data_IF_597767142895
#
_entry.id   IF_597767142895
#
_cell.length_a   1.000
_cell.length_b   1.000
_cell.length_c   1.000
_cell.angle_alpha   90.00
_cell.angle_beta   90.00
_cell.angle_gamma   90.00
#
_symmetry.space_group_name_H-M   'P 1'
#
loop_
_entity.id
_entity.type
_entity.pdbx_description
1 polymer ?
#
# COMPACT_ATOMS: atom_id res chain seq x y z
N UNK A 1 5.12 -27.15 -22.37
CA UNK A 1 4.81 -26.50 -21.63
C UNK A 1 4.20 -25.67 -21.57
N UNK A 2 2.63 -25.36 -20.65
CA UNK A 2 2.36 -23.82 -21.32
C UNK A 2 2.36 -22.91 -20.16
N UNK A 3 3.28 -21.60 -21.28
CA UNK A 3 3.37 -20.74 -20.26
C UNK A 3 2.48 -20.43 -19.56
N UNK A 4 2.24 -20.36 -17.66
CA UNK A 4 1.19 -19.88 -16.91
C UNK A 4 1.96 -18.54 -17.20
N UNK A 5 1.07 -18.07 -17.60
CA UNK A 5 0.72 -16.32 -18.20
C UNK A 5 0.43 -15.80 -16.45
N UNK A 6 1.44 -15.08 -15.84
CA UNK A 6 1.95 -14.67 -14.65
C UNK A 6 0.57 -13.41 -14.82
N UNK A 7 -0.74 -13.75 -14.01
CA UNK A 7 -1.79 -12.66 -13.58
C UNK A 7 -1.56 -12.16 -12.53
N UNK A 8 -1.56 -10.88 -12.73
CA UNK A 8 -1.44 -9.67 -11.65
C UNK A 8 -2.84 -9.29 -10.89
N UNK A 9 -3.50 -9.88 -9.65
CA UNK A 9 -4.40 -8.70 -9.32
C UNK A 9 -4.19 -7.71 -8.15
N UNK A 10 -4.28 -6.31 -8.81
CA UNK A 10 -4.12 -4.89 -7.98
C UNK A 10 -5.62 -5.22 -6.57
N UNK A 11 -5.35 -5.11 -5.54
CA UNK A 11 -6.09 -4.67 -4.12
C UNK A 11 -5.63 -3.49 -4.19
N UNK A 12 -7.22 -2.57 -3.89
CA UNK A 12 -7.17 -1.20 -3.53
C UNK A 12 -7.97 -0.97 -2.19
N UNK A 13 -7.39 -0.98 -1.23
CA UNK A 13 -8.42 -0.28 -0.07
C UNK A 13 -8.58 0.86 0.15
N UNK A 14 -10.01 0.94 0.31
CA UNK A 14 -10.74 2.12 0.17
C UNK A 14 -11.66 2.28 1.05
N UNK A 15 -11.46 3.49 1.55
CA UNK A 15 -12.63 4.06 2.72
C UNK A 15 -13.08 5.56 2.57
N UNK A 16 -14.28 5.82 2.30
CA UNK A 16 -14.57 7.41 2.09
C UNK A 16 -14.09 8.36 0.96
N UNK A 17 -13.41 7.43 -0.06
CA UNK A 17 -13.07 8.14 -0.92
C UNK A 17 -13.00 8.68 -2.25
N UNK A 18 -14.86 8.97 -2.62
CA UNK A 18 -15.25 9.15 -3.50
C UNK A 18 -15.23 9.82 -4.41
N UNK A 19 -14.32 10.98 -4.09
CA UNK A 19 -13.44 12.38 -4.62
C UNK A 19 -12.60 11.30 -5.66
N UNK A 20 -11.90 10.30 -5.45
CA UNK A 20 -10.76 9.96 -5.67
C UNK A 20 -10.89 8.49 -6.56
N UNK A 21 -11.83 7.86 -6.46
CA UNK A 21 -11.60 6.50 -6.66
C UNK A 21 -12.14 6.36 -8.23
N UNK A 22 -12.78 6.86 -8.64
CA UNK A 22 -12.86 7.14 -10.35
C UNK A 22 -11.88 7.24 -10.59
N UNK A 23 -11.47 8.40 -10.85
CA UNK A 23 -10.48 9.22 -11.64
C UNK A 23 -8.85 8.02 -11.53
N UNK A 24 -9.02 7.70 -10.19
CA UNK A 24 -8.01 6.54 -9.96
C UNK A 24 -8.19 5.20 -10.95
N UNK A 25 -9.25 4.91 -10.44
CA UNK A 25 -9.50 3.37 -11.69
C UNK A 25 -9.25 3.66 -12.96
N UNK A 26 -9.79 5.00 -13.33
CA UNK A 26 -9.32 4.96 -15.03
C UNK A 26 -8.12 4.91 -15.39
N UNK A 27 -7.43 5.63 -14.34
CA UNK A 27 -5.61 5.60 -14.37
C UNK A 27 -5.03 4.29 -14.14
N UNK A 28 -5.52 3.40 -13.36
CA UNK A 28 -5.27 1.77 -13.21
C UNK A 28 -5.45 1.45 -14.27
N UNK A 29 -6.80 1.84 -14.64
CA UNK A 29 -6.97 0.72 -15.90
C UNK A 29 -5.84 1.16 -17.28
N UNK A 30 -6.07 2.25 -17.48
CA UNK A 30 -4.93 2.89 -18.72
C UNK A 30 -3.68 2.04 -18.48
N UNK A 31 -3.51 2.26 -16.97
CA UNK A 31 -1.78 1.57 -17.04
C UNK A 31 -1.31 0.44 -16.94
N UNK A 32 -2.55 -0.17 -16.49
CA UNK A 32 -2.37 -2.03 -16.08
C UNK A 32 -3.69 -2.81 -16.62
N UNK A 33 -4.29 -2.49 -17.88
CA UNK A 33 -5.29 -3.16 -18.91
C UNK A 33 -5.52 -4.46 -18.04
N UNK A 34 -4.38 -4.95 -18.41
CA UNK A 34 -4.54 -6.83 -18.31
C UNK A 34 -4.45 -7.30 -16.77
N UNK A 35 -4.21 -6.28 -15.83
CA UNK A 35 -4.56 -6.94 -14.16
C UNK A 35 -6.22 -7.05 -13.62
N UNK A 36 -6.11 -7.68 -13.10
CA UNK A 36 -7.56 -7.61 -12.22
C UNK A 36 -7.37 -6.63 -11.28
N UNK A 37 -8.62 -6.06 -11.43
CA UNK A 37 -8.91 -4.52 -10.30
C UNK A 37 -9.84 -4.96 -9.19
N UNK A 38 -9.40 -5.35 -8.16
CA UNK A 38 -10.26 -5.27 -7.20
C UNK A 38 -10.25 -4.10 -6.35
N UNK A 39 -11.63 -3.84 -5.73
CA UNK A 39 -11.40 -2.66 -4.71
C UNK A 39 -12.42 -3.33 -3.44
N UNK A 40 -11.27 -2.87 -2.11
CA UNK A 40 -11.94 -3.84 -1.28
C UNK A 40 -12.25 -2.43 -0.22
N UNK A 41 -13.77 -2.21 -0.40
CA UNK A 41 -14.26 -0.98 0.61
C UNK A 41 -14.88 -1.58 1.86
N UNK A 42 -14.04 -0.83 3.11
CA UNK A 42 -14.18 -0.61 4.20
C UNK A 42 -15.35 0.00 4.59
N UNK A 43 -16.55 -0.57 4.10
CA UNK A 43 -17.67 0.31 4.25
C UNK A 43 -18.16 1.29 4.35
N UNK A 44 -17.59 1.80 3.06
CA UNK A 44 -17.91 3.34 3.10
C UNK A 44 -19.36 4.23 3.14
N UNK A 45 -19.61 5.42 3.81
CA UNK A 45 -20.83 6.24 3.78
C UNK A 45 -21.08 7.07 2.25
N UNK A 46 -19.53 7.21 1.82
CA UNK A 46 -20.19 7.98 0.78
C UNK A 46 -20.61 7.43 -0.92
N UNK A 47 -19.95 8.15 -1.42
CA UNK A 47 -20.57 7.13 -3.12
C UNK A 47 -19.15 6.48 -3.67
N UNK A 48 -17.88 6.46 -2.97
CA UNK A 48 -17.07 5.42 -3.08
C UNK A 48 -17.52 4.20 -3.52
N UNK A 49 -18.43 3.52 -2.62
CA UNK A 49 -18.67 1.96 -3.90
C UNK A 49 -19.31 2.11 -4.82
N UNK A 50 -20.42 2.83 -4.91
CA UNK A 50 -21.38 2.92 -6.28
C UNK A 50 -20.23 3.84 -7.22
N UNK A 51 -19.07 4.43 -7.34
CA UNK A 51 -18.30 4.88 -8.13
C UNK A 51 -17.50 3.78 -8.10
N UNK A 52 -17.17 2.75 -8.22
CA UNK A 52 -16.37 1.67 -8.03
C UNK A 52 -16.46 0.81 -9.07
N UNK A 53 -17.89 0.57 -9.20
CA UNK A 53 -18.56 -0.32 -10.15
C UNK A 53 -18.56 0.17 -11.50
N UNK A 54 -18.18 -0.89 -12.47
CA UNK A 54 -17.81 -0.79 -13.61
C UNK A 54 -16.47 -0.19 -14.26
N UNK A 55 -15.45 0.17 -13.26
CA UNK A 55 -14.40 0.45 -13.14
C UNK A 55 -13.35 -0.84 -12.53
N UNK A 56 -14.23 -1.38 -11.78
CA UNK A 56 -12.95 -2.19 -11.00
C UNK A 56 -13.54 -4.02 -11.98
N UNK A 57 -12.55 -4.88 -11.48
CA UNK A 57 -13.68 -6.72 -11.93
C UNK A 57 -14.60 -6.87 -10.81
N UNK A 58 -13.88 -6.59 -9.88
CA UNK A 58 -14.76 -6.94 -8.45
C UNK A 58 -15.00 -5.95 -7.29
N UNK A 59 -15.45 -5.68 -6.39
CA UNK A 59 -15.89 -4.49 -5.42
C UNK A 59 -16.32 -5.91 -4.46
N UNK A 60 -15.41 -5.45 -2.70
CA UNK A 60 -15.50 -6.80 -1.62
C UNK A 60 -15.62 -5.75 -0.81
N UNK A 61 -17.01 -5.44 0.12
CA UNK A 61 -16.71 -5.58 1.43
C UNK A 61 -16.23 -5.66 2.70
N UNK A 62 -15.91 -4.99 3.27
CA UNK A 62 -15.11 -5.41 4.75
C UNK A 62 -14.99 -4.62 6.08
N UNK A 63 -14.62 -5.10 6.62
CA UNK A 63 -14.50 -3.74 8.32
C UNK A 63 -13.65 -2.98 7.71
N UNK A 64 -13.87 -1.32 8.53
CA UNK A 64 -13.21 0.12 8.04
C UNK A 64 -11.66 -0.60 8.55
N UNK A 65 -10.60 -1.61 8.29
CA UNK A 65 -9.47 -2.12 8.55
C UNK A 65 -8.53 -2.14 7.54
N UNK A 66 -7.31 -1.47 7.32
CA UNK A 66 -6.30 -1.41 6.08
C UNK A 66 -6.35 -2.91 6.22
N UNK A 67 -5.97 -3.39 6.92
CA UNK A 67 -5.44 -5.01 6.88
C UNK A 67 -6.30 -5.99 6.48
N UNK A 68 -7.65 -5.57 7.15
CA UNK A 68 -8.74 -6.63 6.58
C UNK A 68 -9.05 -6.26 5.48
N UNK A 69 -9.59 -5.05 4.84
CA UNK A 69 -9.47 -4.57 3.98
C UNK A 69 -8.59 -5.53 2.59
N UNK A 70 -7.25 -5.01 2.83
CA UNK A 70 -6.24 -6.06 1.66
C UNK A 70 -6.58 -7.40 1.88
N UNK A 71 -6.57 -7.90 3.19
CA UNK A 71 -6.75 -9.45 2.81
C UNK A 71 -7.86 -9.95 2.61
N UNK A 72 -9.43 -9.15 2.19
CA UNK A 72 -10.70 -9.48 1.94
C UNK A 72 -9.97 -9.56 0.57
N UNK A 73 -9.58 -8.21 -0.15
CA UNK A 73 -9.47 -8.14 -1.15
C UNK A 73 -8.33 -9.30 -2.26
N UNK A 74 -7.48 -9.63 -1.23
CA UNK A 74 -6.34 -10.75 -1.83
C UNK A 74 -7.13 -12.29 -1.62
N UNK A 75 -7.78 -12.61 -0.95
CA UNK A 75 -8.75 -13.75 -0.99
C UNK A 75 -9.80 -13.44 -2.06
N UNK A 76 -10.08 -12.75 -2.65
CA UNK A 76 -11.34 -13.06 -3.70
C UNK A 76 -10.07 -12.39 -5.08
N UNK A 77 -8.53 -12.08 -4.87
CA UNK A 77 -8.29 -12.07 -6.00
C UNK A 77 -7.85 -13.86 -6.64
N UNK A 78 -7.74 -13.18 -8.11
CA UNK A 78 -7.74 -15.01 -9.23
C UNK A 78 -6.11 -15.07 -9.36
N UNK A 79 -4.64 -13.65 -9.68
CA UNK A 79 -3.94 -13.44 -10.27
C UNK A 79 -2.89 -14.08 -9.04
N UNK A 80 -1.72 -14.82 -9.73
CA UNK A 80 -1.04 -15.26 -8.79
C UNK A 80 0.28 -14.75 -7.96
N UNK A 81 0.17 -12.80 -8.70
CA UNK A 81 0.83 -11.99 -7.84
C UNK A 81 -0.07 -11.27 -7.49
N UNK A 82 -0.22 -10.85 -6.32
CA UNK A 82 -1.29 -10.09 -5.67
C UNK A 82 0.11 -8.85 -5.47
N UNK A 83 -0.77 -7.15 -5.92
CA UNK A 83 -0.29 -6.13 -5.82
C UNK A 83 -1.32 -5.38 -4.96
N UNK A 84 -1.05 -4.45 -3.95
CA UNK A 84 -1.49 -3.76 -3.07
C UNK A 84 -1.38 -2.03 -3.42
N UNK A 85 -2.37 -1.16 -3.72
CA UNK A 85 -1.90 -0.09 -4.28
C UNK A 85 -3.50 0.85 -3.52
N UNK A 86 -2.70 2.05 -3.68
CA UNK A 86 -3.75 3.09 -2.43
C UNK A 86 -4.22 3.78 -3.36
N UNK A 87 -5.14 4.52 -3.10
CA UNK A 87 -6.29 5.15 -4.05
C UNK A 87 -5.58 6.57 -4.21
N UNK A 88 -4.82 6.94 -3.55
CA UNK A 88 -3.89 8.65 -3.78
C UNK A 88 -3.14 8.23 -4.60
N UNK A 89 -2.31 6.86 -5.40
CA UNK A 89 -0.70 6.35 -5.57
C UNK A 89 -1.30 6.61 -7.45
N UNK A 90 -0.40 7.67 -7.86
CA UNK A 90 0.01 7.48 -8.88
C UNK A 90 0.72 6.75 -9.86
N UNK A 91 0.41 5.22 -10.59
CA UNK A 91 1.19 3.60 -10.79
C UNK A 91 2.39 4.80 -12.53
N UNK A 92 3.25 4.15 -12.25
CA UNK A 92 3.61 4.21 -14.03
C UNK A 92 3.57 3.52 -14.61
N UNK A 93 3.64 4.15 -16.05
CA UNK A 93 3.89 2.83 -17.30
C UNK A 93 4.61 1.98 -16.70
N UNK A 94 4.57 0.84 -17.79
CA UNK A 94 5.02 -0.60 -17.06
C UNK A 94 5.29 -0.91 -16.61
N UNK A 95 4.30 -0.77 -15.19
CA UNK A 95 4.48 -1.27 -14.03
C UNK A 95 4.42 -3.01 -14.14
N UNK A 96 2.78 -3.33 -14.79
CA UNK A 96 2.89 -4.94 -15.15
C UNK A 96 4.27 -5.44 -15.34
N UNK A 97 4.93 -4.93 -16.12
CA UNK A 97 6.19 -5.73 -16.92
C UNK A 97 6.97 -5.64 -16.47
N UNK A 98 7.28 -4.73 -15.36
CA UNK A 98 8.62 -4.92 -14.12
C UNK A 98 7.82 -5.61 -13.40
N UNK A 99 6.83 -5.82 -12.71
CA UNK A 99 6.55 -6.68 -11.63
C UNK A 99 6.73 -8.05 -12.35
N UNK A 100 6.19 -8.28 -13.33
CA UNK A 100 6.05 -9.99 -14.01
C UNK A 100 7.88 -9.90 -14.27
N UNK A 101 8.92 -9.08 -14.62
CA UNK A 101 10.43 -9.60 -14.07
C UNK A 101 10.97 -9.72 -13.40
N UNK A 102 10.54 -8.84 -12.49
CA UNK A 102 10.83 -9.16 -10.79
C UNK A 102 10.59 -10.98 -10.57
N UNK A 103 9.25 -11.13 -10.94
CA UNK A 103 8.69 -12.16 -10.02
C UNK A 103 8.92 -13.36 -11.11
N UNK A 104 9.54 -13.33 -11.67
CA UNK A 104 10.30 -14.19 -12.98
C UNK A 104 11.49 -15.40 -11.96
N UNK A 105 11.83 -14.33 -11.12
CA UNK A 105 12.77 -15.27 -10.43
C UNK A 105 12.19 -16.16 -9.13
N UNK A 106 12.37 -17.51 -9.04
CA UNK A 106 11.76 -18.75 -8.48
C UNK A 106 11.83 -17.82 -6.53
N UNK A 107 13.12 -17.19 -6.72
CA UNK A 107 13.78 -16.88 -5.09
C UNK A 107 12.73 -15.78 -4.68
N UNK A 108 12.40 -14.86 -5.21
CA UNK A 108 11.82 -13.57 -5.36
C UNK A 108 10.38 -14.14 -4.31
N UNK A 109 9.84 -13.71 -3.30
CA UNK A 109 8.31 -13.54 -2.85
C UNK A 109 7.58 -12.68 -3.11
N UNK A 110 8.36 -11.14 -3.15
CA UNK A 110 7.69 -9.99 -3.99
C UNK A 110 8.85 -9.19 -3.83
N UNK A 111 8.04 -7.92 -3.69
CA UNK A 111 8.70 -7.03 -4.04
C UNK A 111 7.83 -5.38 -3.81
N UNK A 112 8.63 -4.12 -4.00
CA UNK A 112 7.74 -2.81 -3.74
C UNK A 112 8.43 -1.85 -4.67
N UNK A 113 7.67 -0.98 -4.98
CA UNK A 113 7.94 0.19 -5.65
C UNK A 113 9.09 1.06 -4.85
N UNK A 114 9.61 2.49 -5.38
CA UNK A 114 10.31 3.49 -4.71
C UNK A 114 9.11 4.46 -4.80
N UNK A 115 8.58 5.08 -3.28
CA UNK A 115 8.22 6.30 -3.71
C UNK A 115 8.62 7.47 -4.03
N UNK A 116 7.78 8.54 -4.86
CA UNK A 116 8.35 9.80 -5.06
C UNK A 116 7.41 10.90 -4.63
N UNK A 117 7.46 11.93 -3.71
CA UNK A 117 6.84 12.60 -3.42
C UNK A 117 7.01 14.16 -4.63
N UNK A 118 5.78 14.86 -4.78
CA UNK A 118 6.18 15.65 -5.64
C UNK A 118 7.01 16.74 -5.22
N UNK A 119 7.86 17.45 -6.48
CA UNK A 119 8.98 18.12 -6.74
C UNK A 119 9.35 19.49 -5.71
N UNK A 120 9.39 19.42 -4.08
CA UNK A 120 9.40 20.20 -3.41
C UNK A 120 11.00 20.21 -2.87
N UNK A 121 12.12 21.26 -1.96
CA UNK A 121 13.05 21.26 -1.80
C UNK A 121 13.06 20.42 -0.41
N UNK A 122 12.00 20.20 0.47
CA UNK A 122 11.14 19.76 1.88
C UNK A 122 11.33 18.36 1.19
N UNK A 123 10.61 17.81 0.56
CA UNK A 123 10.56 16.33 -0.10
C UNK A 123 11.79 15.75 -0.33
N UNK A 124 12.52 16.36 -0.87
CA UNK A 124 13.63 15.85 -1.22
C UNK A 124 14.66 15.05 0.28
N UNK A 125 14.62 16.17 0.87
CA UNK A 125 15.17 15.67 2.03
C UNK A 125 14.68 14.89 2.75
N UNK A 126 13.00 14.71 2.80
CA UNK A 126 12.36 13.91 3.82
C UNK A 126 12.49 12.19 2.71
N UNK A 127 12.18 12.52 1.35
CA UNK A 127 12.28 11.50 0.85
C UNK A 127 14.05 10.74 0.94
N UNK A 128 15.12 11.28 1.02
CA UNK A 128 16.27 10.80 1.53
C UNK A 128 16.42 10.46 2.74
N UNK A 129 15.93 10.92 3.99
CA UNK A 129 15.74 10.16 4.99
C UNK A 129 15.19 9.25 5.31
N UNK A 130 13.73 9.01 4.20
CA UNK A 130 12.80 8.13 4.71
C UNK A 130 13.11 6.66 4.08
N UNK A 131 14.34 7.15 2.92
CA UNK A 131 15.04 5.85 2.09
C UNK A 131 16.44 5.67 2.89
N UNK A 132 16.55 5.93 3.00
CA UNK A 132 18.10 5.52 4.27
C UNK A 132 17.93 4.72 5.62
N UNK A 133 16.81 5.51 6.16
CA UNK A 133 16.44 5.04 7.39
C UNK A 133 15.34 3.35 7.17
N UNK A 134 14.57 3.58 5.85
CA UNK A 134 13.71 2.81 5.39
C UNK A 134 15.05 1.37 5.08
N UNK A 135 16.21 1.41 4.65
CA UNK A 135 16.79 0.95 4.48
C UNK A 135 17.32 0.11 5.46
N UNK A 136 18.35 0.87 6.22
CA UNK A 136 18.70 0.57 7.66
C UNK A 136 18.28 -0.46 8.52
N UNK A 137 16.65 0.17 8.54
CA UNK A 137 15.58 -0.13 9.59
C UNK A 137 14.72 -1.47 8.87
N UNK A 138 15.00 -1.67 7.94
CA UNK A 138 14.05 -3.05 6.97
C UNK A 138 12.90 -2.71 6.95
N UNK A 139 12.77 -1.45 7.26
CA UNK A 139 10.92 -0.90 7.31
C UNK A 139 10.41 -0.62 6.01
N UNK A 140 9.33 -0.85 5.35
CA UNK A 140 8.60 -0.37 4.08
C UNK A 140 7.11 -0.39 4.66
N UNK A 141 6.50 1.26 3.76
CA UNK A 141 4.94 1.36 4.52
C UNK A 141 4.22 1.24 3.30
N UNK A 142 2.99 0.65 3.11
CA UNK A 142 2.45 0.26 2.13
C UNK A 142 1.99 1.39 0.83
N UNK A 143 2.09 2.63 1.43
CA UNK A 143 2.23 3.28 -0.18
C UNK A 143 3.82 3.28 -1.32
N UNK A 144 4.02 2.27 -0.76
CA UNK A 144 5.22 1.66 -1.91
C UNK A 144 5.04 1.02 -2.57
N UNK A 145 3.42 0.58 -2.79
CA UNK A 145 2.94 -0.51 -3.75
C UNK A 145 3.26 -1.74 -3.73
N UNK A 146 3.28 -2.38 -2.52
CA UNK A 146 3.62 -3.63 -2.29
C UNK A 146 3.24 -5.04 -3.24
N UNK A 147 4.12 -5.51 -3.68
CA UNK A 147 3.59 -6.67 -4.53
C UNK A 147 3.84 -8.05 -4.03
N UNK A 148 3.52 -9.37 -3.98
CA UNK A 148 3.95 -10.29 -3.61
C UNK A 148 3.41 -11.58 -4.51
N UNK A 149 4.04 -12.63 -4.73
CA UNK A 149 3.52 -14.34 -4.79
C UNK A 149 2.26 -14.34 -3.84
N UNK A 150 0.96 -14.55 -5.02
CA UNK A 150 -0.06 -15.39 -3.28
C UNK A 150 0.02 -16.75 -3.03
N UNK A 151 1.14 -17.14 -3.36
CA UNK A 151 1.64 -18.57 -2.59
C UNK A 151 2.10 -17.78 -0.87
N UNK A 152 3.10 -17.07 -1.10
CA UNK A 152 3.86 -16.35 0.02
C UNK A 152 2.83 -15.78 0.74
N UNK A 153 2.22 -15.17 0.31
CA UNK A 153 0.83 -14.28 0.68
C UNK A 153 -0.01 -15.07 1.75
N UNK A 154 -0.43 -16.10 1.25
CA UNK A 154 -1.00 -16.96 1.66
C UNK A 154 -0.13 -17.98 3.25
N UNK A 155 1.16 -17.97 2.95
CA UNK A 155 2.21 -18.70 3.99
C UNK A 155 2.32 -18.23 5.35
N UNK A 156 1.99 -16.76 4.93
CA UNK A 156 2.32 -15.94 5.99
C UNK A 156 1.30 -15.37 6.68
N UNK A 157 0.30 -15.65 6.16
CA UNK A 157 -0.90 -15.58 6.88
C UNK A 157 -1.60 -14.10 6.65
N UNK A 158 -1.31 -13.35 5.43
CA UNK A 158 -1.52 -11.95 5.17
C UNK A 158 -1.21 -11.14 5.75
N UNK A 159 -1.70 -9.98 5.61
CA UNK A 159 -1.43 -8.78 6.31
C UNK A 159 -2.10 -9.22 8.21
N UNK A 160 -1.12 -9.29 9.03
CA UNK A 160 -1.53 -9.15 10.21
C UNK A 160 -2.45 -7.90 10.83
N UNK A 161 -3.52 -7.76 11.68
CA UNK A 161 -4.44 -7.04 11.91
C UNK A 161 -4.70 -6.35 13.06
N UNK A 162 -3.08 -5.30 12.96
CA UNK A 162 -2.82 -4.82 14.36
C UNK A 162 -3.12 -3.39 13.84
N UNK A 163 -3.29 -2.28 15.00
CA UNK A 163 -3.47 -1.30 14.87
C UNK A 163 -2.99 -0.20 13.76
N UNK A 164 -2.18 -0.49 13.73
CA UNK A 164 -1.05 0.40 12.75
C UNK A 164 0.44 -0.29 12.39
N UNK A 165 1.00 0.10 11.14
CA UNK A 165 2.73 -0.61 10.69
C UNK A 165 2.30 -2.06 10.09
N UNK A 166 1.20 -2.42 9.97
CA UNK A 166 0.62 -3.46 9.26
C UNK A 166 1.24 -4.22 8.19
N UNK A 167 1.49 -3.06 7.24
CA UNK A 167 2.09 -3.14 6.38
C UNK A 167 3.98 -3.22 6.31
N UNK A 168 4.48 -3.11 7.53
CA UNK A 168 5.55 -3.16 8.17
C UNK A 168 5.88 -4.20 8.51
N UNK A 169 4.91 -5.00 9.19
CA UNK A 169 4.98 -6.16 9.64
C UNK A 169 4.67 -7.43 9.07
N UNK A 170 4.12 -7.31 7.59
CA UNK A 170 3.93 -8.26 6.43
C UNK A 170 4.79 -7.91 5.41
N UNK A 171 5.75 -6.81 5.36
CA UNK A 171 6.86 -6.68 4.92
C UNK A 171 8.06 -7.22 5.91
N UNK A 172 8.06 -7.66 6.73
CA UNK A 172 8.96 -8.26 8.07
C UNK A 172 8.83 -10.26 7.58
N UNK A 173 7.45 -10.45 7.61
CA UNK A 173 6.85 -11.80 7.92
C UNK A 173 7.18 -11.90 6.05
N UNK A 174 7.26 -11.59 4.75
CA UNK A 174 7.75 -11.55 3.49
C UNK A 174 8.74 -12.11 3.54
N UNK A 175 9.88 -10.85 3.65
CA UNK A 175 10.87 -11.24 3.96
C UNK A 175 11.67 -12.60 4.12
N UNK A 176 11.24 -13.29 5.46
CA UNK A 176 11.39 -14.46 5.80
C UNK A 176 10.80 -15.95 4.95
N UNK A 177 10.33 -14.98 3.75
CA UNK A 177 10.16 -16.19 2.65
C UNK A 177 10.86 -16.36 1.37
N UNK A 178 11.73 -15.05 1.22
CA UNK A 178 12.09 -15.45 0.38
C UNK A 178 13.05 -13.85 0.11
N UNK A 179 13.56 -13.39 -1.56
CA UNK A 179 14.16 -12.25 -1.79
C UNK A 179 13.09 -11.44 -2.22
N UNK A 180 13.26 -10.42 -1.52
CA UNK A 180 11.84 -8.61 -1.76
C UNK A 180 12.88 -8.02 -2.55
N UNK A 181 12.46 -7.70 -3.68
CA UNK A 181 13.06 -6.87 -4.43
C UNK A 181 12.69 -5.48 -4.43
N UNK A 182 13.58 -4.35 -4.43
CA UNK A 182 13.13 -3.28 -4.33
C UNK A 182 13.03 -2.65 -6.38
N UNK A 183 11.87 -2.18 -6.97
CA UNK A 183 11.23 -2.07 -8.57
C UNK A 183 12.81 -1.00 -8.68
N UNK A 184 13.22 -0.77 -9.61
CA UNK A 184 13.13 0.45 -10.83
C UNK A 184 12.68 1.68 -10.33
N UNK A 185 11.28 1.52 -11.03
CA UNK A 185 10.50 2.44 -10.89
C UNK A 185 9.67 2.75 -9.50
N UNK A 186 8.92 4.07 -10.23
CA UNK A 186 8.14 5.16 -8.87
C UNK A 186 7.23 5.21 -8.69
N UNK A 187 6.51 4.84 -7.76
CA UNK A 187 5.25 5.09 -7.50
C UNK A 187 5.12 6.87 -6.81
N UNK A 188 4.27 7.55 -7.57
CA UNK A 188 4.10 8.92 -7.18
C UNK A 188 2.80 8.72 -6.27
N UNK A 189 3.56 9.35 -5.02
CA UNK A 189 2.43 9.36 -3.66
C UNK A 189 1.84 10.89 -3.51
N UNK A 190 0.53 11.05 -3.14
CA UNK A 190 0.15 12.00 -2.94
C UNK A 190 0.20 12.66 -1.71
N UNK A 191 0.72 14.32 -1.83
CA UNK A 191 0.97 15.14 -1.01
C UNK A 191 -0.06 15.58 0.17
N UNK A 192 -1.03 14.96 -0.34
CA UNK A 192 -2.12 15.60 0.65
C UNK A 192 -2.51 15.32 1.80
N UNK A 193 -1.99 14.30 2.57
CA UNK A 193 -1.52 13.99 3.99
C UNK A 193 -0.45 15.28 4.87
N UNK A 194 0.44 15.29 3.91
CA UNK A 194 1.39 16.43 4.36
C UNK A 194 0.83 17.70 4.29
N UNK A 195 -0.05 18.04 3.29
CA UNK A 195 -0.56 19.39 3.29
C UNK A 195 -1.66 19.42 4.01
N UNK A 196 -2.13 18.46 5.02
CA UNK A 196 -3.53 18.62 5.62
C UNK A 196 -3.01 18.83 7.33
N UNK A 197 -1.88 18.07 7.38
CA UNK A 197 -1.67 17.77 9.07
C UNK A 197 -0.24 19.01 9.01
N UNK A 198 0.53 19.25 7.81
CA UNK A 198 1.56 20.22 8.04
C UNK A 198 2.73 19.17 7.95
N UNK A 199 3.62 19.70 6.89
CA UNK A 199 4.92 18.76 6.50
C UNK A 199 5.71 18.54 7.61
N UNK A 200 6.20 19.34 8.24
CA UNK A 200 7.13 18.89 9.10
C UNK A 200 6.50 18.18 10.20
N UNK A 201 5.54 18.93 10.95
CA UNK A 201 4.91 17.87 12.16
C UNK A 201 5.05 16.32 11.57
N UNK A 202 4.07 15.85 10.29
CA UNK A 202 3.63 14.17 9.89
C UNK A 202 5.46 14.15 9.81
N UNK A 203 6.28 14.40 9.46
CA UNK A 203 7.73 14.17 9.04
C UNK A 203 8.40 13.71 10.51
N UNK A 204 8.38 14.84 11.75
CA UNK A 204 8.95 13.92 13.05
C UNK A 204 7.67 12.90 13.29
N UNK A 205 6.42 13.17 13.37
CA UNK A 205 5.28 11.95 13.75
C UNK A 205 6.02 10.54 13.41
N UNK A 206 6.22 10.68 12.16
CA UNK A 206 6.76 9.08 11.64
C UNK A 206 8.16 8.93 11.94
N UNK A 207 9.01 10.01 11.81
CA UNK A 207 10.57 9.80 12.40
C UNK A 207 10.65 9.27 14.09
N UNK A 208 9.15 9.89 15.07
CA UNK A 208 8.84 9.30 16.16
C UNK A 208 8.23 7.93 16.41
N UNK A 209 7.34 7.75 15.92
CA UNK A 209 6.92 6.34 15.41
C UNK A 209 7.12 4.94 15.15
N UNK A 210 8.51 5.68 14.11
CA UNK A 210 9.58 4.32 13.43
C UNK A 210 10.48 4.25 14.39
N UNK A 211 11.12 4.92 15.08
CA UNK A 211 11.88 5.17 16.45
C UNK A 211 11.67 4.46 17.63
N UNK A 212 10.17 4.48 17.75
CA UNK A 212 9.67 3.85 19.19
C UNK A 212 9.19 2.77 18.59
N UNK A 213 8.78 2.12 17.76
CA UNK A 213 8.58 0.77 16.72
C UNK A 213 10.20 -0.15 17.22
N UNK A 214 11.38 0.45 17.05
CA UNK A 214 12.35 0.19 16.44
C UNK A 214 13.06 -0.47 18.02
N UNK A 215 12.48 0.90 18.97
CA UNK A 215 12.84 0.53 20.57
C UNK A 215 11.69 -0.76 20.85
N UNK A 216 10.82 -0.99 20.46
CA UNK A 216 9.84 -2.44 20.86
C UNK A 216 8.55 -1.78 21.48
N UNK A 217 8.21 -0.46 21.30
CA UNK A 217 7.04 0.07 21.96
C UNK A 217 5.83 -0.86 21.49
N UNK A 218 4.93 -1.32 22.00
CA UNK A 218 3.77 -2.01 21.69
C UNK A 218 2.57 -1.23 20.64
N UNK A 219 2.19 -1.64 19.69
CA UNK A 219 1.82 -1.31 18.65
C UNK A 219 0.01 -0.54 18.70
N UNK A 220 -0.06 -1.09 20.01
CA UNK A 220 -1.67 -0.31 20.26
C UNK A 220 -0.78 1.61 21.06
N UNK A 221 0.00 1.46 21.54
CA UNK A 221 1.08 2.79 21.86
C UNK A 221 0.74 3.49 20.86
N UNK A 222 2.01 2.75 20.21
CA UNK A 222 2.10 4.07 18.75
C UNK A 222 0.50 3.95 17.78
N UNK A 223 -0.14 3.36 17.83
CA UNK A 223 -1.75 3.60 17.24
C UNK A 223 -2.42 4.99 18.32
N UNK A 224 -2.40 4.50 19.53
CA UNK A 224 -2.96 5.74 19.93
C UNK A 224 -1.95 6.94 19.42
N UNK A 225 -0.81 7.18 20.15
CA UNK A 225 0.11 8.20 19.67
C UNK A 225 -0.37 8.92 18.16
N UNK A 226 0.04 8.04 17.61
CA UNK A 226 -0.51 8.39 15.75
C UNK A 226 -2.18 8.93 15.87
N UNK A 227 -2.80 8.50 16.41
CA UNK A 227 -4.45 9.39 16.32
C UNK A 227 -3.86 10.20 16.50
N UNK A 228 -2.86 10.66 18.16
CA UNK A 228 -3.20 12.13 18.65
C UNK A 228 -2.62 13.22 17.39
N UNK A 229 -1.30 12.58 17.51
CA UNK A 229 -0.76 13.51 16.36
C UNK A 229 -1.23 14.13 14.90
N UNK A 230 -1.71 12.90 14.16
CA UNK A 230 -2.03 12.78 12.62
C UNK A 230 -3.81 13.16 12.48
N UNK A 231 -4.52 12.52 13.25
CA UNK A 231 -5.82 12.84 13.50
C UNK A 231 -6.12 14.30 13.79
N UNK A 232 -7.11 14.88 13.15
CA UNK A 232 -7.42 16.19 13.54
C UNK A 232 -8.65 15.59 14.50
N UNK A 233 -8.40 15.82 16.00
CA UNK A 233 -10.16 15.64 16.70
C UNK A 233 -11.31 15.94 15.40
N UNK A 234 -12.23 14.64 15.09
CA UNK A 234 -13.23 15.21 14.52
C UNK A 234 -14.27 15.99 15.60
N UNK A 235 -14.29 17.62 15.32
CA UNK A 235 -15.47 18.42 16.03
C UNK A 235 -16.50 17.43 15.71
N UNK A 236 -16.79 16.94 16.81
CA UNK A 236 -18.83 16.86 16.78
C UNK A 236 -19.19 18.01 16.38
N UNK A 237 -19.61 18.62 15.74
CA UNK A 237 -20.85 19.58 15.48
C UNK A 237 -21.98 19.13 14.86
#
# INVERSE_FOLDING_TARGET
MKSTQTKVSIIVPVFNEAVLIRPFLQHLRDRAAEAEIIVADGGSTDDTADLSVGFCDQLVRSEPNRAVQMNAGARAAHGNILWFVHVDAEVPRGCLHEIEQIMNEPKVAGGFFRIRLPRSSIYRLTDGFAHYAGILLRMRCGDHGLFCRRTAFVHVGGFPEVPLMEDVEFFRLLRRRGRVICSQKRILTSPRRYEAIGRVRLTLAYGLIAMLYIFGIPLSKLASLYRRVCCKPCNQS
#
